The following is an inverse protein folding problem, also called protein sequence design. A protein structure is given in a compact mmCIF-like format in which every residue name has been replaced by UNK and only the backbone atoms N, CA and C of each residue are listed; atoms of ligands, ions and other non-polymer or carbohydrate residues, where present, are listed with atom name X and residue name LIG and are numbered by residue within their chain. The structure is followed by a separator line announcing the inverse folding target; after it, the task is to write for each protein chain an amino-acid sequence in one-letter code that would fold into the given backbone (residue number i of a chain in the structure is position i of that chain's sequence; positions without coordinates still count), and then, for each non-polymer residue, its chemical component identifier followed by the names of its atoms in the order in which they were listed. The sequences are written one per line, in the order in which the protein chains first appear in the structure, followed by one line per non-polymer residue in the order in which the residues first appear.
data_IF_847533681178
#
_entry.id   IF_847533681178
#
_cell.length_a   1.000
_cell.length_b   1.000
_cell.length_c   1.000
_cell.angle_alpha   90.00
_cell.angle_beta   90.00
_cell.angle_gamma   90.00
#
_symmetry.space_group_name_H-M   'P 1'
#
loop_
_entity.id
_entity.type
_entity.pdbx_description
1 polymer ?
#
# COMPACT_ATOMS: atom_id res chain seq x y z
N UNK A 1 -3.30 -9.42 -31.54
CA UNK A 1 -3.62 -8.85 -30.99
C UNK A 1 -3.50 -7.64 -30.53
N UNK A 2 -4.29 -7.02 -30.22
CA UNK A 2 -4.13 -5.56 -29.69
C UNK A 2 -4.05 -5.83 -28.17
N UNK A 3 -2.73 -5.48 -27.87
CA UNK A 3 -2.83 -5.80 -26.06
C UNK A 3 -2.93 -4.34 -25.64
N UNK A 4 -4.12 -3.57 -25.88
CA UNK A 4 -4.54 -2.38 -25.24
C UNK A 4 -5.89 -2.24 -25.13
N UNK A 5 -6.71 -3.15 -25.44
CA UNK A 5 -8.05 -3.58 -25.28
C UNK A 5 -8.18 -4.38 -23.61
N UNK A 6 -8.29 -3.28 -22.54
CA UNK A 6 -8.69 -4.05 -21.15
C UNK A 6 -10.44 -4.18 -21.57
N UNK A 7 -11.41 -4.68 -21.25
CA UNK A 7 -12.48 -4.66 -21.80
C UNK A 7 -13.71 -3.85 -20.47
N UNK A 8 -12.94 -3.11 -19.88
CA UNK A 8 -13.38 -1.88 -19.09
C UNK A 8 -13.26 -0.33 -19.45
N UNK A 9 -12.27 0.11 -20.37
CA UNK A 9 -11.74 1.61 -20.52
C UNK A 9 -12.83 2.40 -20.51
N UNK A 10 -14.19 1.97 -21.15
CA UNK A 10 -15.00 2.57 -21.62
C UNK A 10 -16.33 2.95 -20.01
N UNK A 11 -16.23 2.15 -19.48
CA UNK A 11 -16.52 2.27 -17.92
C UNK A 11 -17.01 3.58 -17.59
N UNK A 12 -18.01 4.13 -17.18
CA UNK A 12 -17.65 5.02 -16.28
C UNK A 12 -17.49 4.47 -14.56
N UNK A 13 -16.31 5.19 -13.70
CA UNK A 13 -16.71 5.18 -12.31
C UNK A 13 -16.68 6.62 -11.77
N UNK A 14 -17.16 6.14 -10.76
CA UNK A 14 -17.17 7.28 -9.62
C UNK A 14 -15.74 7.41 -8.98
N UNK A 15 -15.24 8.44 -8.44
CA UNK A 15 -13.92 8.40 -8.29
C UNK A 15 -14.17 9.61 -7.09
N UNK A 16 -13.63 10.40 -6.24
CA UNK A 16 -13.34 11.11 -5.34
C UNK A 16 -12.41 12.17 -5.95
N UNK A 17 -12.08 13.58 -5.62
CA UNK A 17 -11.48 14.41 -6.01
C UNK A 17 -9.94 14.44 -5.98
N UNK A 18 -9.27 14.43 -6.45
CA UNK A 18 -7.58 14.29 -5.75
C UNK A 18 -7.12 15.29 -4.82
N UNK A 19 -7.87 16.73 -4.44
CA UNK A 19 -7.50 17.50 -3.57
C UNK A 19 -8.43 16.84 -2.59
N UNK A 20 -7.37 16.83 -1.22
CA UNK A 20 -7.82 16.45 0.24
C UNK A 20 -8.87 16.87 0.92
N UNK A 21 -8.85 18.22 0.73
CA UNK A 21 -10.28 18.97 1.33
C UNK A 21 -11.29 18.93 0.45
N UNK A 22 -11.54 18.82 -0.87
CA UNK A 22 -12.63 19.03 -1.80
C UNK A 22 -13.59 17.60 -1.37
N UNK A 23 -13.46 16.75 -1.36
CA UNK A 23 -13.84 15.12 -1.29
C UNK A 23 -15.32 15.35 -2.26
N UNK A 24 -14.98 15.64 -3.39
CA UNK A 24 -16.15 16.02 -4.00
C UNK A 24 -16.35 14.16 -4.80
N UNK A 25 -17.60 13.48 -5.11
CA UNK A 25 -17.43 12.33 -5.88
C UNK A 25 -18.04 13.04 -7.10
N UNK A 26 -17.34 11.99 -8.21
CA UNK A 26 -18.22 12.51 -9.31
C UNK A 26 -17.65 11.27 -10.43
N UNK A 27 -18.31 11.09 -11.71
CA UNK A 27 -17.66 10.25 -12.68
C UNK A 27 -17.05 10.57 -14.32
N UNK A 28 -15.92 9.89 -14.07
CA UNK A 28 -14.68 9.78 -15.23
C UNK A 28 -14.91 8.35 -15.67
N UNK A 29 -14.33 8.39 -17.06
CA UNK A 29 -14.43 7.03 -17.64
C UNK A 29 -13.33 6.30 -16.98
N UNK A 30 -13.12 5.02 -16.99
CA UNK A 30 -12.12 4.41 -16.43
C UNK A 30 -10.89 5.10 -16.58
N UNK A 31 -10.77 4.81 -18.30
CA UNK A 31 -9.39 5.36 -18.81
C UNK A 31 -8.47 6.22 -18.17
N UNK A 32 -9.54 7.01 -17.73
CA UNK A 32 -8.96 8.87 -17.34
C UNK A 32 -8.77 8.94 -15.77
N UNK A 33 -9.52 7.73 -15.36
CA UNK A 33 -8.91 8.27 -13.42
C UNK A 33 -7.85 8.28 -13.22
N UNK A 34 -6.55 7.64 -13.96
CA UNK A 34 -5.10 7.24 -13.26
C UNK A 34 -4.17 8.46 -14.33
N UNK A 35 -4.85 9.18 -15.23
CA UNK A 35 -4.05 9.97 -16.03
C UNK A 35 -4.38 11.78 -15.60
N UNK A 36 -5.00 12.42 -15.49
CA UNK A 36 -5.42 13.46 -15.12
C UNK A 36 -6.63 13.67 -14.63
N UNK A 37 -7.78 13.48 -13.82
CA UNK A 37 -9.10 14.29 -13.49
C UNK A 37 -8.55 15.75 -13.89
N UNK A 38 -9.88 16.55 -13.74
CA UNK A 38 -10.00 17.47 -13.55
C UNK A 38 -11.14 17.41 -12.85
N UNK A 39 -10.87 18.02 -11.41
CA UNK A 39 -12.52 18.18 -10.12
C UNK A 39 -13.28 19.08 -10.81
N UNK A 40 -14.33 18.85 -10.95
CA UNK A 40 -15.38 20.01 -11.57
C UNK A 40 -15.65 21.14 -10.33
N UNK A 41 -15.43 20.79 -9.35
CA UNK A 41 -16.12 21.85 -8.18
C UNK A 41 -14.43 22.61 -7.81
N UNK A 42 -13.48 22.02 -7.47
CA UNK A 42 -12.44 22.66 -6.80
C UNK A 42 -11.12 22.89 -8.26
N UNK A 43 -11.66 22.70 -9.60
CA UNK A 43 -10.39 22.53 -10.35
C UNK A 43 -9.00 21.82 -9.95
N UNK A 44 -9.12 20.89 -8.93
CA UNK A 44 -7.87 20.52 -8.71
C UNK A 44 -7.50 18.93 -9.68
N UNK A 45 -6.54 19.26 -10.15
CA UNK A 45 -6.27 18.16 -10.75
C UNK A 45 -4.86 16.97 -10.43
N UNK A 46 -4.91 15.85 -10.86
CA UNK A 46 -4.78 14.77 -10.11
C UNK A 46 -4.87 12.95 -10.81
N UNK A 47 -4.70 12.04 -10.45
CA UNK A 47 -5.44 10.69 -10.34
C UNK A 47 -6.11 10.54 -8.84
N UNK A 48 -7.38 10.25 -9.22
CA UNK A 48 -8.63 10.09 -8.53
C UNK A 48 -8.85 8.71 -8.02
N UNK A 49 -8.81 8.17 -6.37
CA UNK A 49 -9.26 7.06 -6.36
C UNK A 49 -10.79 6.67 -6.75
N UNK A 50 -11.03 5.46 -6.85
CA UNK A 50 -12.73 4.91 -6.42
C UNK A 50 -13.10 5.44 -5.28
N UNK A 51 -14.38 6.49 -5.44
CA UNK A 51 -15.28 6.77 -4.49
C UNK A 51 -16.24 5.26 -3.58
N UNK A 52 -15.45 4.42 -4.27
CA UNK A 52 -16.43 2.64 -3.23
C UNK A 52 -14.87 3.01 -2.38
N UNK A 53 -13.80 2.94 -2.68
CA UNK A 53 -12.58 2.46 -2.38
C UNK A 53 -12.17 4.01 -0.77
N UNK A 54 -12.57 4.60 -1.50
CA UNK A 54 -13.04 6.09 -0.19
C UNK A 54 -14.40 5.65 0.68
N UNK A 55 -14.87 4.73 0.75
CA UNK A 55 -16.17 5.34 1.22
C UNK A 55 -15.74 3.09 1.92
N UNK A 56 -15.20 3.03 1.88
CA UNK A 56 -14.09 1.60 2.57
C UNK A 56 -13.16 2.05 3.54
N UNK A 57 -12.02 3.31 2.98
CA UNK A 57 -11.58 3.90 3.97
C UNK A 57 -12.32 4.91 4.80
N UNK A 58 -13.55 5.37 5.22
CA UNK A 58 -13.88 5.97 6.29
C UNK A 58 -13.21 7.00 6.13
N UNK A 59 -12.19 7.71 5.39
CA UNK A 59 -11.66 9.15 5.82
C UNK A 59 -12.40 10.14 5.44
N UNK A 60 -12.51 11.31 5.88
CA UNK A 60 -13.02 12.26 5.79
C UNK A 60 -12.57 13.09 4.50
N UNK A 61 -11.04 13.09 4.72
CA UNK A 61 -10.15 13.47 3.48
C UNK A 61 -8.53 12.45 3.51
N UNK A 62 -8.38 12.79 2.45
CA UNK A 62 -6.76 11.41 1.86
C UNK A 62 -5.89 12.88 2.46
N UNK A 63 -4.94 12.23 3.74
CA UNK A 63 -3.86 12.43 4.08
C UNK A 63 -4.13 12.86 5.62
N UNK A 64 -5.56 12.69 6.14
CA UNK A 64 -5.96 13.16 7.54
C UNK A 64 -5.91 12.37 8.57
N UNK A 65 -6.62 11.21 8.46
CA UNK A 65 -6.98 10.18 9.10
C UNK A 65 -6.23 8.86 8.79
N UNK A 66 -5.87 7.49 9.14
CA UNK A 66 -6.10 5.94 9.02
C UNK A 66 -7.52 5.85 8.99
N UNK A 67 -7.89 5.03 8.06
CA UNK A 67 -9.38 4.40 8.07
C UNK A 67 -9.73 3.83 9.81
N UNK A 68 -11.04 3.29 9.85
CA UNK A 68 -11.05 2.59 10.33
C UNK A 68 -10.64 0.93 10.12
N UNK A 69 -10.14 0.41 11.45
CA UNK A 69 -9.40 -0.88 11.16
C UNK A 69 -9.81 -1.81 11.72
N UNK A 70 -10.52 -2.84 11.52
CA UNK A 70 -11.46 -3.78 11.90
C UNK A 70 -10.27 -4.71 12.77
N UNK A 71 -11.10 -5.68 13.28
CA UNK A 71 -9.81 -6.91 14.96
C UNK A 71 -9.01 -7.33 13.48
N UNK A 72 -9.74 -8.04 12.43
CA UNK A 72 -9.13 -8.88 11.55
C UNK A 72 -8.62 -8.37 10.86
N UNK A 73 -7.82 -7.28 10.51
CA UNK A 73 -7.27 -5.92 9.58
C UNK A 73 -6.05 -6.81 8.85
N UNK A 74 -5.49 -6.70 7.94
CA UNK A 74 -3.79 -7.10 7.43
C UNK A 74 -3.33 -5.52 6.83
N UNK A 75 -2.57 -4.83 7.23
CA UNK A 75 -2.29 -4.07 7.17
C UNK A 75 -1.04 -4.21 6.21
N UNK A 76 -0.57 -3.17 4.72
CA UNK A 76 0.86 -3.37 4.67
C UNK A 76 1.22 -2.09 4.26
N UNK A 77 2.70 -1.87 5.20
CA UNK A 77 3.58 -0.95 4.95
C UNK A 77 4.69 -0.38 4.16
N UNK A 78 4.69 0.30 3.24
CA UNK A 78 5.90 0.76 2.05
C UNK A 78 6.64 1.73 2.86
N UNK A 79 7.69 1.13 3.48
CA UNK A 79 8.60 2.34 3.99
C UNK A 79 9.68 2.83 3.03
N UNK A 80 9.96 3.74 2.49
CA UNK A 80 10.86 4.49 1.61
C UNK A 80 11.23 3.76 0.23
N UNK A 81 10.09 3.01 -0.34
CA UNK A 81 10.19 2.55 -1.53
C UNK A 81 10.56 3.24 -3.22
N UNK A 82 11.91 2.69 -3.60
CA UNK A 82 11.99 3.73 -4.72
C UNK A 82 11.28 3.31 -6.17
N UNK A 83 11.09 1.64 -6.47
CA UNK A 83 10.69 1.52 -7.30
C UNK A 83 9.52 1.67 -7.50
N UNK A 84 8.66 2.19 -8.57
CA UNK A 84 7.31 2.37 -8.64
C UNK A 84 6.85 0.87 -9.45
N UNK A 85 7.94 0.16 -10.00
CA UNK A 85 7.42 -1.23 -10.44
C UNK A 85 7.41 -2.02 -9.17
N UNK A 86 8.04 -2.13 -7.81
CA UNK A 86 7.71 -2.69 -6.89
C UNK A 86 6.15 -2.29 -6.37
N UNK A 87 6.43 -1.11 -5.81
CA UNK A 87 5.02 -0.46 -5.55
C UNK A 87 3.70 -0.93 -5.95
N UNK A 88 3.63 -1.26 -7.83
CA UNK A 88 2.66 -1.30 -7.97
C UNK A 88 2.57 -3.10 -8.21
N UNK A 89 3.65 -3.60 -7.88
CA UNK A 89 3.70 -5.58 -8.11
C UNK A 89 3.21 -5.65 -6.49
N UNK A 90 3.34 -4.73 -5.57
CA UNK A 90 2.74 -4.93 -4.07
C UNK A 90 1.41 -4.78 -3.84
N UNK A 91 0.95 -3.70 -4.69
CA UNK A 91 -0.44 -3.40 -4.56
C UNK A 91 -1.26 -4.72 -5.25
N UNK A 92 -0.84 -4.84 -6.42
CA UNK A 92 -1.59 -6.23 -7.05
C UNK A 92 -1.35 -7.47 -5.98
N UNK A 93 -0.20 -7.81 -5.68
CA UNK A 93 0.08 -8.75 -4.39
C UNK A 93 -0.85 -8.66 -3.01
N UNK A 94 -1.11 -6.90 -2.98
CA UNK A 94 -2.15 -6.93 -1.56
C UNK A 94 -3.84 -7.14 -2.23
N UNK A 95 -3.80 -6.86 -3.08
CA UNK A 95 -5.20 -7.30 -3.90
C UNK A 95 -5.79 -8.39 -3.43
N UNK A 96 -4.57 -9.58 -4.24
CA UNK A 96 -5.15 -10.95 -4.07
C UNK A 96 -4.78 -11.71 -2.90
N UNK A 97 -4.48 -10.62 -2.19
CA UNK A 97 -4.37 -11.31 -0.51
C UNK A 97 -5.50 -10.65 -0.30
N UNK A 98 -6.51 -9.44 -0.31
CA UNK A 98 -7.01 -9.22 0.69
C UNK A 98 -6.88 -8.34 1.78
N UNK A 99 -5.55 -7.65 1.02
CA UNK A 99 -5.20 -6.76 2.23
C UNK A 99 -6.19 -5.39 2.41
N UNK A 100 -6.32 -4.86 3.97
CA UNK A 100 -7.13 -4.03 3.94
C UNK A 100 -6.79 -2.66 3.93
N UNK A 101 -5.16 -2.65 3.92
CA UNK A 101 -4.90 -1.32 4.03
C UNK A 101 -3.55 -1.17 3.15
N UNK A 102 -2.74 -0.31 2.58
CA UNK A 102 -1.43 -0.18 2.26
C UNK A 102 -1.32 1.54 2.28
N UNK A 103 -0.04 1.39 3.61
CA UNK A 103 0.31 2.58 4.22
C UNK A 103 1.08 3.20 3.24
N UNK A 104 1.65 4.05 2.20
CA UNK A 104 3.07 4.16 2.07
C UNK A 104 3.64 5.50 2.82
N UNK A 105 4.72 5.76 2.68
CA UNK A 105 5.50 6.49 3.30
C UNK A 105 6.87 6.81 2.51
N UNK A 106 7.16 8.49 3.01
CA UNK A 106 8.35 8.95 2.52
C UNK A 106 8.49 8.97 1.00
N UNK A 107 9.81 8.67 0.65
CA UNK A 107 9.80 9.19 -0.98
C UNK A 107 8.32 7.81 -1.82
N UNK A 108 8.16 6.97 -1.25
CA UNK A 108 7.23 6.03 -1.81
C UNK A 108 6.54 6.74 -2.91
N UNK A 109 6.59 6.43 -3.92
CA UNK A 109 5.29 7.23 -5.10
C UNK A 109 4.30 6.23 -4.89
N UNK A 110 3.22 7.29 -4.84
CA UNK A 110 1.77 6.99 -4.52
C UNK A 110 1.06 6.43 -6.06
N UNK A 111 -0.04 5.93 -5.49
CA UNK A 111 -0.86 5.01 -7.25
C UNK A 111 -1.30 6.53 -8.15
N UNK A 112 -0.88 7.71 -8.16
CA UNK A 112 -1.15 8.85 -9.01
C UNK A 112 0.01 8.57 -9.70
N UNK A 113 1.03 8.19 -9.75
CA UNK A 113 1.99 7.91 -10.63
C UNK A 113 1.73 6.59 -11.50
N UNK A 114 1.84 7.39 -12.97
CA UNK A 114 1.18 6.47 -14.44
C UNK A 114 2.21 5.32 -14.75
N UNK A 115 3.07 5.36 -13.89
CA UNK A 115 4.04 3.87 -13.97
C UNK A 115 3.85 2.49 -13.48
N UNK A 116 2.99 2.86 -12.04
CA UNK A 116 2.26 2.33 -11.30
C UNK A 116 1.15 1.34 -11.45
N UNK A 117 0.33 1.66 -12.40
CA UNK A 117 -1.44 0.85 -13.24
C UNK A 117 -0.68 0.23 -14.12
N UNK A 118 0.80 0.22 -14.46
CA UNK A 118 1.41 -0.96 -15.16
C UNK A 118 1.75 -2.43 -14.78
N UNK A 119 1.82 -2.25 -13.39
CA UNK A 119 2.58 -3.24 -12.42
C UNK A 119 1.23 -3.48 -11.80
N UNK A 120 0.64 -2.92 -11.52
CA UNK A 120 -0.42 -3.03 -10.40
C UNK A 120 -2.06 -3.27 -11.26
N UNK A 121 -2.03 -3.39 -12.60
CA UNK A 121 -2.96 -3.85 -13.43
C UNK A 121 -4.67 -3.87 -13.11
N UNK A 122 -4.85 -2.56 -12.42
CA UNK A 122 -6.16 -1.90 -11.44
C UNK A 122 -6.46 -2.31 -9.89
N UNK A 123 -5.18 -2.44 -9.72
CA UNK A 123 -5.19 -3.47 -7.94
C UNK A 123 -4.81 -2.11 -7.55
N UNK A 124 -4.22 -0.97 -7.94
CA UNK A 124 -4.28 0.33 -7.71
C UNK A 124 -5.80 0.74 -7.08
N UNK A 125 -6.61 0.58 -7.92
CA UNK A 125 -8.04 0.73 -7.56
C UNK A 125 -9.32 0.51 -6.66
N UNK A 126 -8.33 -0.64 -6.68
CA UNK A 126 -9.26 -2.08 -5.83
C UNK A 126 -8.80 -1.76 -3.64
N UNK A 127 -7.28 -1.97 -4.00
CA UNK A 127 -6.32 -1.85 -2.52
C UNK A 127 -6.74 -0.04 -1.96
N UNK A 128 -7.63 -0.63 -0.89
CA UNK A 128 -7.35 1.29 0.07
C UNK A 128 -5.71 1.21 0.14
N UNK A 129 -5.39 2.56 0.01
CA UNK A 129 -4.16 3.04 0.38
C UNK A 129 -4.06 4.56 1.01
N UNK A 130 -3.15 5.30 1.57
CA UNK A 130 -2.64 6.12 1.98
C UNK A 130 -1.11 6.29 2.16
N UNK A 131 -0.97 8.01 2.03
CA UNK A 131 0.07 8.17 2.04
C UNK A 131 0.45 9.06 3.48
N UNK A 132 1.57 8.57 4.13
CA UNK A 132 1.99 9.34 5.43
C UNK A 132 3.81 9.76 5.49
N UNK A 133 3.71 11.17 5.92
CA UNK A 133 5.05 11.79 5.98
C UNK A 133 6.17 11.04 6.41
N UNK A 134 6.23 10.12 7.42
CA UNK A 134 7.65 9.24 7.46
C UNK A 134 7.00 7.95 8.10
N UNK A 135 7.92 7.14 8.42
CA UNK A 135 7.89 5.24 8.46
C UNK A 135 7.64 5.63 9.66
N UNK A 136 7.95 5.89 10.52
CA UNK A 136 8.20 5.94 12.24
C UNK A 136 6.92 6.45 12.38
N UNK A 137 6.62 7.91 12.01
CA UNK A 137 4.76 8.34 12.28
C UNK A 137 4.23 7.71 11.63
N UNK A 138 4.30 7.18 10.93
CA UNK A 138 2.85 5.81 10.23
C UNK A 138 2.89 4.94 10.96
N UNK A 139 3.95 4.06 11.93
CA UNK A 139 3.81 3.18 12.56
C UNK A 139 3.29 3.70 13.97
N UNK A 140 3.28 4.87 14.66
CA UNK A 140 3.31 5.50 16.22
C UNK A 140 1.21 5.52 15.55
N UNK A 141 1.08 6.21 14.52
CA UNK A 141 -0.41 5.93 14.36
C UNK A 141 -1.02 4.51 14.69
N UNK A 142 -0.68 3.56 13.82
CA UNK A 142 -0.88 2.21 13.82
C UNK A 142 -1.24 1.42 14.86
N UNK A 143 0.19 1.75 15.45
CA UNK A 143 0.23 1.14 17.38
C UNK A 143 -1.18 1.57 17.99
N UNK A 144 -1.12 3.21 18.00
CA UNK A 144 -2.04 3.79 18.82
C UNK A 144 -3.71 2.93 18.68
N UNK A 145 -3.53 2.27 16.85
CA UNK A 145 -4.83 1.73 16.94
C UNK A 145 -4.63 0.31 17.38
N UNK A 146 -4.16 -0.12 17.83
CA UNK A 146 -3.89 -1.39 18.22
C UNK A 146 -2.94 -2.25 17.38
N UNK A 147 -2.53 -1.95 16.25
CA UNK A 147 -2.25 -2.57 15.39
C UNK A 147 -0.85 -3.19 15.55
N UNK A 148 -0.04 -4.94 15.65
CA UNK A 148 0.63 -5.28 16.14
C UNK A 148 1.30 -5.03 14.71
N UNK A 149 3.04 -4.51 15.03
CA UNK A 149 3.64 -4.21 13.63
C UNK A 149 4.85 -5.28 13.34
N UNK A 150 4.99 -5.79 12.42
CA UNK A 150 6.08 -7.11 12.06
C UNK A 150 6.95 -6.58 11.11
N UNK A 151 8.07 -5.79 10.90
CA UNK A 151 8.76 -6.02 9.94
C UNK A 151 9.75 -7.08 9.62
N UNK A 152 9.30 -6.75 7.69
CA UNK A 152 10.34 -8.05 7.27
C UNK A 152 11.48 -7.62 6.91
N UNK A 153 12.74 -7.99 8.16
CA UNK A 153 13.67 -7.77 7.66
C UNK A 153 14.89 -8.50 8.75
N UNK A 154 15.79 -8.66 8.02
CA UNK A 154 16.77 -9.55 8.62
C UNK A 154 17.57 -8.94 9.63
N UNK A 155 17.47 -8.41 11.15
CA UNK A 155 17.94 -8.22 12.00
C UNK A 155 18.51 -8.95 12.77
N UNK A 156 19.11 -9.21 13.96
CA UNK A 156 20.36 -10.51 14.58
C UNK A 156 18.73 -10.97 15.82
N UNK A 157 17.87 -10.09 15.94
CA UNK A 157 16.55 -10.95 16.61
C UNK A 157 15.44 -10.83 15.48
N UNK A 158 15.98 -11.24 14.55
CA UNK A 158 14.76 -11.85 13.26
C UNK A 158 14.57 -13.06 13.15
N UNK A 159 13.27 -13.56 13.53
CA UNK A 159 12.61 -14.74 13.61
C UNK A 159 12.89 -15.13 12.19
N UNK A 160 12.92 -16.86 11.99
CA UNK A 160 12.62 -17.11 10.40
C UNK A 160 10.80 -16.84 10.45
N UNK A 161 10.15 -16.31 8.87
CA UNK A 161 9.21 -16.17 9.13
C UNK A 161 8.13 -17.19 9.18
N UNK A 162 8.53 -18.35 9.07
CA UNK A 162 7.86 -19.57 9.27
C UNK A 162 7.69 -19.88 10.54
N UNK A 163 8.38 -18.99 11.74
CA UNK A 163 7.97 -19.41 13.00
C UNK A 163 7.20 -18.24 13.51
N UNK A 164 7.28 -17.43 12.89
CA UNK A 164 6.65 -15.47 13.50
C UNK A 164 5.25 -16.60 13.89
N UNK A 165 4.51 -15.73 14.61
CA UNK A 165 3.01 -16.27 15.06
C UNK A 165 2.43 -14.86 15.07
N UNK A 166 1.86 -14.03 14.22
CA UNK A 166 0.86 -12.85 14.26
C UNK A 166 -0.44 -12.90 14.58
N UNK A 167 -0.75 -12.43 15.39
CA UNK A 167 -2.66 -12.31 15.38
C UNK A 167 -3.27 -11.00 14.73
N UNK A 168 -4.04 -11.26 14.15
CA UNK A 168 -4.64 -10.28 13.90
C UNK A 168 -5.39 -8.68 14.64
N UNK A 169 -5.30 -7.27 14.58
CA UNK A 169 -4.86 -6.90 13.32
C UNK A 169 -3.60 -6.68 13.42
N UNK A 170 -2.86 -6.72 12.13
CA UNK A 170 -1.34 -6.58 12.35
C UNK A 170 -0.92 -5.68 10.68
N UNK A 171 0.25 -4.90 11.26
CA UNK A 171 0.87 -4.48 9.87
C UNK A 171 2.30 -4.88 9.37
N UNK A 172 2.35 -5.15 8.21
CA UNK A 172 3.62 -5.92 7.95
C UNK A 172 4.20 -4.70 7.13
N UNK A 173 5.25 -4.38 7.61
CA UNK A 173 6.62 -2.99 7.09
C UNK A 173 7.41 -4.01 5.56
N UNK A 174 7.27 -3.26 4.86
CA UNK A 174 8.22 -3.56 4.02
C UNK A 174 9.50 -2.54 3.09
N UNK A 175 10.43 -2.64 3.27
CA UNK A 175 11.82 -1.48 3.80
C UNK A 175 12.01 -1.16 2.09
N UNK A 176 13.07 0.21 2.09
CA UNK A 176 14.24 0.51 0.88
C UNK A 176 14.78 -0.62 0.18
N UNK A 177 14.45 -1.15 -0.93
CA UNK A 177 15.41 -2.11 -1.56
C UNK A 177 16.60 -2.02 -1.43
N UNK A 178 17.41 -0.77 -0.71
CA UNK A 178 19.08 -0.96 -0.60
C UNK A 178 19.11 -1.08 1.05
N UNK A 179 18.08 0.16 1.87
CA UNK A 179 18.86 0.60 3.17
C UNK A 179 17.65 -0.68 4.50
N UNK A 180 16.83 -1.45 3.54
CA UNK A 180 15.56 -2.13 4.44
C UNK A 180 14.92 -1.46 5.05
N UNK A 181 14.42 -1.98 5.89
CA UNK A 181 13.31 -1.06 7.02
C UNK A 181 14.33 -0.37 8.13
N UNK A 182 13.75 0.43 8.13
CA UNK A 182 14.85 2.06 8.92
C UNK A 182 15.12 1.67 10.42
N UNK A 183 16.04 1.89 11.11
CA UNK A 183 16.21 1.63 12.48
C UNK A 183 14.97 2.13 13.41
N UNK A 184 14.96 3.19 13.30
CA UNK A 184 13.27 3.46 13.99
C UNK A 184 12.09 3.07 13.53
N UNK A 185 12.12 2.52 12.82
CA UNK A 185 10.51 1.33 12.44
C UNK A 185 11.00 0.21 13.00
N UNK A 186 12.16 -0.23 12.73
CA UNK A 186 12.86 -1.87 13.67
C UNK A 186 12.57 -1.19 14.94
N UNK A 187 13.16 -0.43 15.57
CA UNK A 187 12.96 -0.19 17.35
C UNK A 187 11.07 0.03 17.52
N UNK A 188 9.96 0.06 16.93
CA UNK A 188 9.10 0.00 17.16
C UNK A 188 7.71 -1.32 16.84
N UNK A 189 8.55 -1.86 16.05
CA UNK A 189 8.21 -3.59 15.60
C UNK A 189 7.95 -4.22 16.69
N UNK A 190 6.82 -4.99 16.78
CA UNK A 190 6.78 -6.18 17.72
C UNK A 190 7.59 -7.54 17.50
N UNK A 191 7.89 -7.40 16.18
CA UNK A 191 8.35 -8.53 15.62
C UNK A 191 9.05 -8.35 14.36
N UNK A 192 10.66 -8.62 14.29
CA UNK A 192 11.37 -8.56 13.26
C UNK A 192 11.36 -9.96 12.61
N UNK A 193 10.97 -10.48 11.47
CA UNK A 193 10.10 -11.67 10.62
C UNK A 193 11.19 -11.34 9.23
N UNK A 194 12.23 -12.21 9.20
CA UNK A 194 13.21 -12.95 8.18
C UNK A 194 13.09 -14.04 7.24
N UNK A 195 12.62 -13.82 6.21
CA UNK A 195 12.69 -15.40 4.93
C UNK A 195 14.26 -15.77 4.90
N UNK A 196 14.24 -16.72 5.20
CA UNK A 196 15.60 -17.94 5.36
C UNK A 196 16.46 -17.83 3.81
N UNK A 197 17.50 -17.08 4.14
CA UNK A 197 18.03 -16.64 2.40
C UNK A 197 19.13 -18.31 2.42
N UNK A 198 18.85 -19.18 2.21
CA UNK A 198 19.96 -20.37 1.45
C UNK A 198 21.01 -20.41 0.11
N UNK A 199 20.81 -19.12 0.17
CA UNK A 199 21.90 -19.10 -1.51
C UNK A 199 22.36 -17.92 -1.10
N UNK A 200 23.77 -17.55 -2.55
CA UNK A 200 24.43 -16.39 -1.97
C UNK A 200 23.69 -15.04 -2.20
N UNK A 201 22.67 -14.92 -1.91
CA UNK A 201 21.63 -13.58 -1.75
C UNK A 201 21.37 -13.80 -0.92
N UNK A 202 21.30 -12.28 0.24
CA UNK A 202 21.44 -11.51 1.52
C UNK A 202 19.54 -11.70 1.76
N UNK A 203 19.03 -11.17 0.39
CA UNK A 203 17.39 -10.83 0.56
C UNK A 203 17.21 -11.40 -0.90
N UNK A 204 15.50 -11.21 -1.46
CA UNK A 204 14.40 -11.12 -2.22
C UNK A 204 14.54 -9.98 -2.96
N UNK A 205 13.70 -9.77 -3.90
CA UNK A 205 13.04 -8.33 -4.17
C UNK A 205 12.20 -7.88 -3.37
N UNK A 206 12.00 -7.01 -3.34
CA UNK A 206 10.64 -5.94 -2.01
C UNK A 206 9.59 -7.24 -2.68
N UNK A 207 8.81 -6.71 -3.62
CA UNK A 207 7.65 -7.18 -3.86
C UNK A 207 7.37 -8.74 -3.78
N UNK A 208 9.05 -9.41 -4.33
CA UNK A 208 8.72 -10.63 -4.12
C UNK A 208 8.39 -11.09 -2.34
N UNK A 209 9.35 -10.52 -1.66
CA UNK A 209 9.52 -10.99 -0.07
C UNK A 209 8.08 -10.51 0.21
N UNK A 210 7.43 -9.47 -0.09
CA UNK A 210 6.02 -8.92 0.51
C UNK A 210 5.16 -10.53 -0.12
N UNK A 211 5.07 -10.80 -1.41
CA UNK A 211 4.27 -11.52 -1.45
C UNK A 211 4.42 -12.90 -0.38
N UNK A 212 5.72 -13.72 -0.47
CA UNK A 212 6.04 -14.76 0.72
C UNK A 212 5.50 -14.54 1.96
N UNK A 213 5.62 -13.26 2.40
CA UNK A 213 5.35 -13.06 4.04
C UNK A 213 3.79 -12.80 3.96
N UNK A 214 3.18 -12.19 3.27
CA UNK A 214 1.37 -12.36 2.69
C UNK A 214 1.24 -13.62 2.90
N UNK A 215 1.63 -14.30 1.64
CA UNK A 215 1.27 -15.86 2.30
C UNK A 215 1.77 -16.95 3.25
N UNK A 216 2.43 -16.48 3.78
CA UNK A 216 2.82 -17.04 4.87
C UNK A 216 1.92 -16.87 6.41
N UNK A 217 1.38 -15.71 6.59
CA UNK A 217 0.43 -14.75 7.40
C UNK A 217 -0.93 -14.74 7.64
N UNK A 218 -1.02 -15.54 6.30
CA UNK A 218 -3.25 -15.50 5.78
C UNK A 218 -3.57 -16.26 6.55
#
# INVERSE_FOLDING_TARGET
MDTRYHPGMDKMITVTCPDPVCGLEFEVAHGLAWRRVSCPACGAEGAAILAEVRRKLGAENPGSALPKIRENSTVVVIEDLRSVHNVGSILRTCDAFGVDLVVMTGITATPEHPKIARTALGAELEVPWVWRGDGPSAVDELKKLGIEIVALERTNEAVPIDKVHVDRPFALVVGNEVAGVSGPVLAKAARHAAIPMLGSKSSLNAAVACAVALWQFR
#
